data_IF_246578844495
#
_entry.id   IF_246578844495
#
_cell.length_a   1.000
_cell.length_b   1.000
_cell.length_c   1.000
_cell.angle_alpha   90.00
_cell.angle_beta   90.00
_cell.angle_gamma   90.00
#
_symmetry.space_group_name_H-M   'P 1'
#
loop_
_entity.id
_entity.type
_entity.pdbx_description
1 polymer ?
#
# COMPACT_ATOMS: atom_id res chain seq x y z
N UNK A 1 -2.41 24.97 9.22
CA UNK A 1 -3.36 25.06 9.59
C UNK A 1 -4.41 24.20 10.16
N UNK A 2 -4.78 23.98 8.90
CA UNK A 2 -6.05 22.64 8.70
C UNK A 2 -6.22 21.23 9.73
N UNK A 3 -4.86 20.68 9.46
CA UNK A 3 -4.86 19.66 9.93
C UNK A 3 -4.94 19.91 11.69
N UNK A 4 -4.51 20.93 12.38
CA UNK A 4 -4.55 21.19 14.03
C UNK A 4 -5.91 21.37 14.01
N UNK A 5 -6.90 22.36 13.30
CA UNK A 5 -8.34 22.13 13.74
C UNK A 5 -8.72 20.87 13.38
N UNK A 6 -8.75 20.16 12.91
CA UNK A 6 -9.11 19.10 12.32
C UNK A 6 -8.90 18.08 13.79
N UNK A 7 -7.50 18.04 13.85
CA UNK A 7 -7.42 17.11 15.89
C UNK A 7 -8.23 18.22 16.55
N UNK A 8 -8.03 19.25 16.84
CA UNK A 8 -9.16 20.05 17.97
C UNK A 8 -10.95 19.67 17.42
N UNK A 9 -11.25 19.58 16.41
CA UNK A 9 -12.45 18.57 16.13
C UNK A 9 -12.97 17.80 16.94
N UNK A 10 -11.98 16.71 16.45
CA UNK A 10 -11.90 15.27 16.55
C UNK A 10 -12.14 15.02 18.23
N UNK A 11 -11.47 16.41 19.13
CA UNK A 11 -11.12 16.06 20.33
C UNK A 11 -12.31 16.29 21.16
N UNK A 12 -12.96 17.00 20.82
CA UNK A 12 -14.37 17.83 21.40
C UNK A 12 -15.46 16.47 21.12
N UNK A 13 -15.32 16.25 19.80
CA UNK A 13 -16.54 14.87 19.16
C UNK A 13 -16.32 14.24 20.20
N UNK A 14 -14.96 13.56 20.27
CA UNK A 14 -14.72 12.51 20.81
C UNK A 14 -15.07 12.54 22.50
N UNK A 15 -15.14 13.62 23.34
CA UNK A 15 -15.70 13.58 24.80
C UNK A 15 -17.14 13.67 24.85
N UNK A 16 -17.43 14.17 23.51
CA UNK A 16 -19.21 14.36 23.45
C UNK A 16 -19.58 12.45 23.19
N UNK A 17 -18.76 11.50 22.71
CA UNK A 17 -19.00 10.47 22.48
C UNK A 17 -18.94 9.32 23.52
N UNK A 18 -17.59 9.62 24.25
CA UNK A 18 -17.64 9.01 25.32
C UNK A 18 -18.87 9.53 26.46
N UNK A 19 -18.93 10.81 26.18
CA UNK A 19 -20.74 10.81 27.28
C UNK A 19 -21.95 10.07 26.91
N UNK A 20 -22.21 9.85 25.54
CA UNK A 20 -22.99 8.98 24.57
C UNK A 20 -22.70 7.70 25.07
N UNK A 21 -21.56 7.05 24.76
CA UNK A 21 -20.89 5.85 25.41
C UNK A 21 -21.39 5.16 27.06
N UNK A 22 -21.41 5.95 27.62
CA UNK A 22 -21.60 6.24 29.08
C UNK A 22 -23.28 6.13 29.39
N UNK A 23 -23.78 6.99 28.69
CA UNK A 23 -25.12 7.20 28.88
C UNK A 23 -26.09 5.94 28.49
N UNK A 24 -25.79 4.97 26.74
CA UNK A 24 -26.88 4.65 26.36
C UNK A 24 -25.58 2.88 26.18
N UNK A 25 -24.19 2.74 26.65
CA UNK A 25 -23.61 1.57 26.72
C UNK A 25 -23.10 1.06 24.90
N UNK A 26 -22.09 0.96 25.38
CA UNK A 26 -20.82 0.42 24.13
C UNK A 26 -21.53 -0.07 23.23
N UNK A 27 -22.47 -1.50 23.43
CA UNK A 27 -23.04 -2.29 21.82
C UNK A 27 -24.42 -1.34 21.81
N UNK A 28 -24.80 0.10 22.12
CA UNK A 28 -25.95 0.18 21.11
C UNK A 28 -25.91 1.03 19.68
N UNK A 29 -26.55 0.00 18.80
CA UNK A 29 -26.49 0.36 17.30
C UNK A 29 -25.92 1.06 16.91
N UNK A 30 -26.52 2.57 17.55
CA UNK A 30 -26.11 4.47 16.75
C UNK A 30 -24.86 4.63 17.57
N UNK A 31 -24.18 4.13 18.98
CA UNK A 31 -23.20 4.39 19.38
C UNK A 31 -22.05 3.43 18.95
N UNK A 32 -22.41 2.33 18.40
CA UNK A 32 -21.15 1.30 17.92
C UNK A 32 -21.07 1.87 16.21
N UNK A 33 -22.25 2.38 15.26
CA UNK A 33 -21.58 3.11 14.42
C UNK A 33 -21.22 4.23 14.48
N UNK A 34 -21.34 4.83 15.16
CA UNK A 34 -20.45 6.33 15.77
C UNK A 34 -19.14 6.31 15.84
N UNK A 35 -18.63 5.40 16.90
CA UNK A 35 -17.30 5.15 17.43
C UNK A 35 -16.52 4.05 15.97
N UNK A 36 -17.31 3.56 15.53
CA UNK A 36 -16.88 2.98 13.97
C UNK A 36 -16.07 4.22 12.67
N UNK A 37 -17.27 5.32 13.06
CA UNK A 37 -16.81 6.37 11.74
C UNK A 37 -16.18 7.98 12.77
N UNK A 38 -15.97 7.48 13.92
CA UNK A 38 -14.83 8.41 14.81
C UNK A 38 -13.15 7.78 14.30
N UNK A 39 -13.56 6.55 14.59
CA UNK A 39 -12.20 5.64 14.45
C UNK A 39 -11.45 5.62 13.38
N UNK A 40 -12.43 5.79 12.22
CA UNK A 40 -11.91 6.05 10.78
C UNK A 40 -11.07 7.29 10.53
N UNK A 41 -11.71 8.24 11.44
CA UNK A 41 -11.72 9.86 10.97
C UNK A 41 -10.31 9.67 11.84
N UNK A 42 -10.01 9.48 13.28
CA UNK A 42 -8.98 9.43 13.77
C UNK A 42 -7.77 8.39 12.85
N UNK A 43 -8.20 7.87 12.14
CA UNK A 43 -7.19 7.16 11.95
C UNK A 43 -6.63 7.48 10.36
N UNK A 44 -7.73 8.36 9.70
CA UNK A 44 -7.44 9.30 8.51
C UNK A 44 -6.45 10.21 8.60
N UNK A 45 -6.48 10.60 10.29
CA UNK A 45 -5.76 12.27 11.01
C UNK A 45 -4.42 11.59 11.18
N UNK A 46 -4.49 10.01 12.03
CA UNK A 46 -3.18 10.05 11.67
C UNK A 46 -2.20 9.88 10.67
N UNK A 47 -2.67 8.97 9.72
CA UNK A 47 -2.20 8.83 8.41
C UNK A 47 -1.89 9.98 7.42
N UNK A 48 -2.73 11.32 7.71
CA UNK A 48 -2.14 12.28 7.24
C UNK A 48 -1.10 13.19 7.79
N UNK A 49 -1.34 13.13 9.33
CA UNK A 49 0.13 13.86 10.35
C UNK A 49 0.97 12.71 9.66
N UNK A 50 1.40 11.46 9.58
CA UNK A 50 2.50 10.75 9.71
C UNK A 50 3.30 11.67 7.91
N UNK A 51 2.14 11.45 7.21
CA UNK A 51 2.83 11.71 5.98
C UNK A 51 3.27 13.03 5.86
N UNK A 52 2.52 14.39 6.80
CA UNK A 52 3.04 15.83 6.40
C UNK A 52 4.55 15.31 7.79
N UNK A 53 4.60 14.82 8.22
CA UNK A 53 5.82 14.78 8.62
C UNK A 53 7.09 14.03 8.07
N UNK A 54 6.90 13.12 7.34
CA UNK A 54 7.42 12.68 6.42
C UNK A 54 7.71 13.41 5.41
N UNK A 55 6.45 14.24 4.83
CA UNK A 55 7.43 15.32 4.00
C UNK A 55 7.86 16.55 4.30
N UNK A 56 7.81 16.89 5.66
CA UNK A 56 8.77 17.97 6.38
C UNK A 56 10.48 17.65 6.75
N UNK A 57 10.20 16.09 6.74
CA UNK A 57 11.78 15.44 6.78
C UNK A 57 12.55 14.89 5.64
N UNK A 58 11.76 15.23 4.35
CA UNK A 58 12.05 14.95 3.32
C UNK A 58 12.35 16.05 2.63
N UNK A 59 11.55 17.44 2.98
CA UNK A 59 11.73 18.45 2.38
C UNK A 59 13.37 19.19 3.00
N UNK A 60 13.79 18.74 4.53
CA UNK A 60 14.68 19.07 5.08
C UNK A 60 16.05 17.45 5.03
N UNK A 61 15.55 16.80 3.79
CA UNK A 61 16.58 15.51 3.77
C UNK A 61 17.99 15.78 3.14
N UNK A 62 18.67 15.23 3.36
CA UNK A 62 20.23 15.06 2.44
C UNK A 62 20.22 14.17 1.38
N UNK A 63 20.65 15.51 0.42
CA UNK A 63 20.55 15.01 -1.20
C UNK A 63 21.02 13.92 -1.81
N UNK A 64 21.97 13.87 -0.93
CA UNK A 64 22.78 12.09 -1.09
C UNK A 64 21.87 11.10 -0.94
N UNK A 65 20.95 11.01 -0.54
CA UNK A 65 19.81 9.81 -0.42
C UNK A 65 19.01 9.33 -1.90
N UNK A 66 18.78 10.65 -2.50
CA UNK A 66 18.33 10.70 -3.53
C UNK A 66 19.67 10.33 -4.71
N UNK A 67 20.30 10.48 -4.52
CA UNK A 67 21.56 10.28 -5.59
C UNK A 67 21.70 8.55 -5.45
N UNK A 68 22.30 7.97 -4.37
CA UNK A 68 22.41 6.44 -3.86
C UNK A 68 20.73 5.91 -4.37
N UNK A 69 19.62 6.26 -3.83
CA UNK A 69 18.80 5.58 -5.17
C UNK A 69 18.24 5.91 -6.24
N UNK A 70 18.45 6.46 -6.95
CA UNK A 70 19.15 6.40 -8.17
C UNK A 70 19.94 5.53 -9.12
N UNK A 71 21.27 5.47 -8.18
CA UNK A 71 22.10 4.58 -8.71
C UNK A 71 21.81 3.12 -8.29
N UNK A 72 21.13 3.03 -7.46
CA UNK A 72 20.77 1.81 -6.74
C UNK A 72 19.53 1.10 -7.65
N UNK A 73 18.77 2.12 -8.14
CA UNK A 73 18.06 1.96 -9.49
C UNK A 73 18.10 1.62 -11.04
N UNK A 74 19.30 2.35 -11.15
CA UNK A 74 19.82 1.93 -12.22
C UNK A 74 20.99 0.31 -12.54
N UNK A 75 21.38 0.34 -11.32
CA UNK A 75 21.71 -1.27 -11.22
C UNK A 75 20.59 -2.01 -11.43
N UNK A 76 19.61 -2.13 -10.58
CA UNK A 76 18.72 -3.10 -10.65
C UNK A 76 18.19 -3.13 -11.90
N UNK A 77 17.91 -1.90 -13.05
CA UNK A 77 17.52 -2.24 -14.46
C UNK A 77 18.42 -3.04 -15.25
N UNK A 78 19.66 -2.86 -14.99
CA UNK A 78 21.10 -3.59 -15.90
C UNK A 78 20.58 -5.11 -15.20
N UNK A 79 20.89 -5.55 -14.00
CA UNK A 79 20.18 -6.68 -13.79
C UNK A 79 19.55 -7.86 -13.72
N UNK A 80 17.71 -6.76 -13.95
CA UNK A 80 16.62 -7.37 -14.48
C UNK A 80 16.89 -7.47 -16.04
N UNK A 81 17.84 -6.90 -16.88
CA UNK A 81 17.67 -7.09 -18.22
C UNK A 81 18.54 -8.58 -18.57
N UNK A 82 19.77 -8.43 -17.57
CA UNK A 82 20.71 -9.62 -17.81
C UNK A 82 19.64 -11.13 -17.08
N UNK A 83 18.40 -11.01 -16.55
CA UNK A 83 18.13 -11.98 -16.10
C UNK A 83 16.89 -12.54 -17.20
N UNK A 84 16.42 -11.48 -17.81
CA UNK A 84 15.50 -11.19 -19.06
C UNK A 84 15.94 -12.05 -19.86
N UNK A 85 17.05 -11.43 -20.93
CA UNK A 85 18.18 -12.25 -21.23
C UNK A 85 18.51 -13.61 -20.97
N UNK A 86 19.01 -14.07 -19.85
CA UNK A 86 19.44 -15.09 -19.52
C UNK A 86 17.65 -16.46 -19.60
N UNK A 87 17.04 -15.76 -19.44
CA UNK A 87 16.05 -16.43 -19.21
C UNK A 87 15.54 -16.76 -20.96
N UNK A 88 15.33 -15.70 -21.88
CA UNK A 88 15.21 -15.86 -23.34
C UNK A 88 15.94 -16.71 -23.62
N UNK A 89 17.57 -16.46 -23.75
CA UNK A 89 18.46 -17.41 -24.68
C UNK A 89 18.54 -18.95 -24.05
N UNK A 90 18.15 -19.06 -22.62
CA UNK A 90 18.31 -20.26 -22.14
C UNK A 90 16.81 -21.05 -22.75
N UNK A 91 15.79 -20.57 -22.76
CA UNK A 91 14.43 -21.00 -23.39
C UNK A 91 14.09 -21.16 -24.82
N UNK A 92 14.39 -19.95 -25.39
CA UNK A 92 13.97 -19.89 -26.88
C UNK A 92 15.39 -20.60 -27.81
N UNK A 93 16.56 -20.34 -27.57
CA UNK A 93 17.98 -20.79 -28.31
C UNK A 93 18.33 -22.07 -27.57
N UNK A 94 17.78 -22.94 -26.81
CA UNK A 94 18.50 -24.23 -26.64
C UNK A 94 20.16 -23.83 -26.53
N UNK A 95 20.13 -22.72 -26.43
CA UNK A 95 22.05 -22.48 -27.12
C UNK A 95 22.89 -22.10 -25.55
N UNK A 96 24.21 -21.98 -25.63
CA UNK A 96 24.94 -21.59 -24.13
C UNK A 96 24.81 -20.62 -23.59
N UNK A 97 24.28 -20.94 -22.61
CA UNK A 97 23.95 -19.89 -21.20
C UNK A 97 25.21 -19.05 -21.27
N UNK A 98 24.80 -17.72 -21.60
CA UNK A 98 25.70 -16.83 -21.49
C UNK A 98 26.17 -16.48 -20.20
N UNK A 99 25.32 -16.22 -19.38
CA UNK A 99 25.68 -15.77 -17.81
C UNK A 99 26.30 -17.52 -16.88
N UNK A 100 26.09 -18.97 -17.72
CA UNK A 100 26.93 -19.68 -17.01
C UNK A 100 28.76 -19.65 -17.60
N UNK A 101 28.65 -19.26 -18.74
CA UNK A 101 29.80 -18.16 -19.61
C UNK A 101 30.60 -18.09 -18.63
N UNK A 102 30.08 -16.73 -18.51
CA UNK A 102 30.27 -15.65 -17.67
C UNK A 102 31.12 -16.16 -15.83
N UNK A 103 30.50 -17.02 -15.05
CA UNK A 103 30.86 -17.64 -14.12
C UNK A 103 31.79 -18.71 -14.05
N UNK A 104 31.73 -19.29 -15.67
CA UNK A 104 32.40 -20.28 -15.66
C UNK A 104 34.12 -19.68 -15.60
N UNK A 105 34.39 -19.06 -16.68
CA UNK A 105 35.17 -18.07 -16.74
C UNK A 105 35.64 -17.35 -15.10
N UNK A 106 34.92 -16.51 -14.48
CA UNK A 106 35.16 -15.93 -13.35
C UNK A 106 35.35 -17.05 -12.34
N UNK A 107 35.22 -18.21 -12.42
CA UNK A 107 35.66 -19.38 -11.10
C UNK A 107 36.66 -19.93 -11.80
N UNK A 108 37.16 -19.91 -13.09
CA UNK A 108 38.89 -20.14 -12.88
C UNK A 108 39.39 -18.84 -12.74
N UNK A 109 39.13 -17.83 -12.96
CA UNK A 109 40.64 -16.71 -12.29
C UNK A 109 40.31 -16.33 -10.56
N UNK A 110 39.03 -16.64 -9.83
CA UNK A 110 38.86 -16.25 -8.56
C UNK A 110 37.70 -17.06 -8.18
N UNK A 111 37.51 -18.24 -8.00
CA UNK A 111 36.23 -18.69 -7.29
C UNK A 111 34.83 -17.75 -6.72
N UNK A 112 36.04 -17.58 -5.70
CA UNK A 112 35.49 -16.87 -4.59
C UNK A 112 34.44 -15.77 -5.31
N UNK A 113 35.17 -15.09 -6.27
CA UNK A 113 34.06 -13.84 -6.53
C UNK A 113 32.73 -14.15 -7.40
N UNK A 114 33.16 -15.51 -8.11
CA UNK A 114 31.89 -16.44 -8.71
C UNK A 114 31.13 -16.28 -7.54
N UNK A 115 30.84 -17.34 -6.66
CA UNK A 115 29.85 -17.58 -5.64
C UNK A 115 29.56 -16.11 -4.98
N UNK A 116 30.41 -14.67 -4.92
CA UNK A 116 29.40 -13.47 -4.22
C UNK A 116 28.79 -12.76 -5.35
N UNK A 117 29.21 -13.18 -6.67
CA UNK A 117 28.32 -12.27 -7.64
C UNK A 117 26.80 -13.30 -7.93
N UNK A 118 27.13 -14.92 -7.94
CA UNK A 118 26.00 -15.80 -7.71
C UNK A 118 25.01 -15.21 -6.83
N UNK A 119 26.11 -14.82 -5.60
CA UNK A 119 24.50 -14.41 -4.62
C UNK A 119 24.14 -12.91 -4.70
N UNK A 120 24.83 -12.01 -5.24
CA UNK A 120 23.70 -11.02 -5.42
C UNK A 120 22.67 -11.24 -6.50
N UNK A 121 23.24 -11.70 -7.13
CA UNK A 121 21.93 -12.62 -8.62
C UNK A 121 20.87 -12.64 -7.95
N UNK A 122 21.29 -14.24 -6.87
CA UNK A 122 19.98 -14.76 -6.49
C UNK A 122 19.41 -13.67 -5.47
N UNK A 123 19.85 -12.84 -4.36
CA UNK A 123 19.84 -12.26 -3.87
C UNK A 123 18.74 -10.72 -4.19
N UNK A 124 19.19 -10.21 -5.44
CA UNK A 124 18.28 -9.41 -6.54
C UNK A 124 16.64 -10.23 -6.61
N UNK A 125 16.57 -11.17 -7.11
CA UNK A 125 15.59 -11.95 -7.25
C UNK A 125 14.29 -11.98 -5.50
N UNK A 126 15.24 -12.37 -4.50
CA UNK A 126 15.14 -12.01 -3.07
C UNK A 126 14.48 -10.80 -2.86
N UNK A 127 15.20 -9.76 -3.32
CA UNK A 127 14.08 -8.69 -2.97
C UNK A 127 13.60 -8.07 -3.63
N UNK A 128 13.26 -8.43 -5.02
CA UNK A 128 11.96 -8.89 -6.07
C UNK A 128 11.18 -9.22 -5.51
N UNK A 129 10.95 -10.35 -4.83
CA UNK A 129 9.61 -10.69 -4.41
C UNK A 129 9.25 -10.42 -3.16
N UNK A 130 10.19 -9.41 -2.38
CA UNK A 130 9.99 -8.78 -0.95
C UNK A 130 9.33 -7.62 -1.73
N UNK A 131 9.37 -7.25 -2.60
CA UNK A 131 9.03 -6.10 -3.17
C UNK A 131 7.31 -6.36 -3.50
N UNK A 132 6.96 -7.31 -3.79
CA UNK A 132 6.12 -8.18 -5.35
C UNK A 132 5.23 -8.36 -3.78
N UNK A 133 5.40 -9.21 -2.51
CA UNK A 133 4.78 -9.21 -1.80
C UNK A 133 4.24 -8.05 -0.76
N UNK A 134 5.42 -7.22 -0.63
CA UNK A 134 4.57 -5.75 -0.09
C UNK A 134 3.80 -5.12 -0.76
N UNK A 135 3.85 -4.84 -2.10
CA UNK A 135 2.99 -3.84 -2.97
C UNK A 135 1.57 -5.16 -3.40
N UNK A 136 1.30 -6.45 -3.18
CA UNK A 136 0.32 -7.26 -3.90
C UNK A 136 -0.46 -8.10 -2.54
N UNK A 137 -1.14 -7.06 -2.40
CA UNK A 137 -2.33 -7.59 -1.01
C UNK A 137 -3.17 -8.54 -1.97
N UNK A 138 -2.74 -9.61 -1.93
CA UNK A 138 -4.46 -10.21 -2.36
C UNK A 138 -5.18 -10.93 -1.54
N UNK A 139 -6.73 -10.54 -1.58
CA UNK A 139 -7.36 -11.66 -0.53
C UNK A 139 -7.76 -12.61 -1.26
N UNK A 140 -7.08 -13.90 -1.03
CA UNK A 140 -7.04 -15.25 -1.84
C UNK A 140 -8.21 -15.78 -0.74
N UNK A 141 -9.01 -16.71 -1.42
CA UNK A 141 -10.34 -17.13 -0.59
C UNK A 141 -10.35 -17.51 1.17
N UNK A 142 -9.25 -17.66 1.69
CA UNK A 142 -8.96 -18.10 2.61
C UNK A 142 -8.30 -17.24 3.88
N UNK A 143 -7.25 -16.24 2.97
CA UNK A 143 -6.05 -15.73 3.99
C UNK A 143 -6.32 -14.05 3.66
N UNK A 144 -6.57 -13.44 4.61
CA UNK A 144 -6.62 -11.79 3.91
C UNK A 144 -4.99 -11.11 4.11
N UNK A 145 -4.28 -10.93 2.80
CA UNK A 145 -3.23 -10.66 2.99
C UNK A 145 -3.08 -9.09 3.04
N UNK A 146 -2.35 -8.81 4.49
CA UNK A 146 -2.45 -7.40 4.87
C UNK A 146 -1.11 -6.91 3.91
N UNK A 147 -1.15 -5.57 3.36
CA UNK A 147 0.06 -4.79 2.89
C UNK A 147 0.43 -4.72 3.85
N UNK A 148 2.16 -4.50 3.91
CA UNK A 148 2.60 -4.46 5.13
C UNK A 148 2.99 -2.77 4.76
N UNK A 149 2.51 -2.28 5.95
CA UNK A 149 2.85 -0.92 6.43
C UNK A 149 3.66 -0.69 7.44
N UNK A 150 4.92 0.25 6.87
CA UNK A 150 6.23 0.57 7.81
C UNK A 150 5.40 1.45 9.33
N UNK A 151 5.78 0.82 10.47
CA UNK A 151 5.28 0.99 11.64
C UNK A 151 3.45 0.99 12.47
N UNK A 152 2.82 0.08 11.08
CA UNK A 152 1.67 -0.26 11.30
C UNK A 152 1.00 -1.55 11.03
N UNK A 153 1.91 -2.71 10.85
CA UNK A 153 1.67 -4.25 10.44
C UNK A 153 1.09 -4.61 11.97
N UNK A 154 -0.06 -5.37 12.04
CA UNK A 154 -0.07 -6.66 12.69
C UNK A 154 0.71 -7.42 12.70
N UNK A 155 1.22 -8.29 13.91
CA UNK A 155 2.02 -9.19 14.20
C UNK A 155 1.62 -10.49 13.01
N UNK A 156 0.43 -10.73 13.23
CA UNK A 156 -0.57 -11.92 12.26
C UNK A 156 -0.24 -11.42 10.47
N UNK A 157 -0.37 -10.23 10.20
CA UNK A 157 0.21 -10.17 8.80
C UNK A 157 1.97 -10.26 8.34
N UNK A 158 2.80 -9.88 9.73
CA UNK A 158 4.28 -10.34 9.30
C UNK A 158 4.47 -11.68 9.77
N UNK A 159 3.30 -12.47 10.28
CA UNK A 159 4.31 -13.87 9.99
C UNK A 159 3.42 -14.59 9.18
N UNK A 160 2.26 -13.93 8.28
CA UNK A 160 1.72 -14.84 7.16
C UNK A 160 2.66 -13.85 5.82
N UNK A 161 3.25 -13.28 6.29
CA UNK A 161 4.37 -12.73 4.80
C UNK A 161 5.40 -13.27 4.91
N UNK A 162 5.92 -13.08 6.37
CA UNK A 162 7.43 -14.17 6.50
C UNK A 162 7.13 -16.19 5.79
N UNK A 163 5.73 -16.35 6.51
CA UNK A 163 5.66 -18.05 5.63
C UNK A 163 5.47 -17.32 4.12
N UNK A 164 5.16 -16.41 3.45
CA UNK A 164 5.29 -16.17 2.22
C UNK A 164 6.83 -16.23 1.38
N UNK A 165 7.44 -15.67 1.91
CA UNK A 165 9.11 -15.21 1.82
C UNK A 165 9.77 -16.76 1.99
N UNK A 166 9.22 -17.73 2.95
CA UNK A 166 9.92 -18.83 3.35
C UNK A 166 9.70 -19.78 2.33
N UNK A 167 8.23 -19.98 1.75
CA UNK A 167 7.82 -20.88 0.23
C UNK A 167 8.57 -20.15 -0.80
N UNK A 168 8.96 -18.69 -0.92
CA UNK A 168 9.14 -18.19 -2.18
C UNK A 168 11.19 -18.40 -2.05
N UNK A 169 11.72 -18.52 -1.10
CA UNK A 169 12.47 -19.08 -1.13
C UNK A 169 13.24 -20.08 -1.29
N UNK A 170 12.86 -21.13 -2.04
CA UNK A 170 12.34 -22.53 -2.04
C UNK A 170 12.42 -22.40 -3.63
N UNK A 171 11.10 -21.68 -4.22
CA UNK A 171 10.96 -21.14 -5.47
C UNK A 171 12.26 -20.64 -5.57
N UNK A 172 12.63 -19.35 -5.12
CA UNK A 172 14.09 -19.24 -5.51
C UNK A 172 14.95 -20.00 -6.22
N UNK A 173 15.56 -20.58 -5.20
CA UNK A 173 16.60 -21.58 -4.86
C UNK A 173 16.32 -23.12 -6.36
N UNK A 174 15.10 -23.64 -6.28
CA UNK A 174 14.34 -24.04 -7.70
C UNK A 174 15.00 -23.37 -8.79
N UNK A 175 14.11 -22.20 -9.05
CA UNK A 175 14.76 -21.22 -10.35
C UNK A 175 16.09 -21.25 -10.69
N UNK A 176 17.23 -20.76 -9.71
CA UNK A 176 18.34 -20.91 -9.67
C UNK A 176 19.10 -21.95 -10.30
N UNK A 177 18.60 -23.28 -9.61
CA UNK A 177 19.21 -24.39 -10.09
C UNK A 177 18.87 -25.20 -11.63
N UNK A 178 17.83 -24.44 -11.87
CA UNK A 178 17.58 -24.76 -13.26
C UNK A 178 18.09 -23.74 -14.32
N UNK A 179 18.53 -22.29 -13.68
CA UNK A 179 18.65 -21.81 -14.84
C UNK A 179 20.48 -21.66 -14.82
N UNK A 180 20.96 -22.21 -13.88
CA UNK A 180 22.58 -21.90 -13.36
C UNK A 180 23.42 -23.63 -13.37
N UNK A 181 22.09 -24.76 -14.02
CA UNK A 181 22.71 -25.67 -14.06
C UNK A 181 24.45 -26.39 -14.10
N UNK A 182 25.03 -25.98 -15.12
CA UNK A 182 26.39 -25.69 -15.27
C UNK A 182 27.57 -25.64 -14.19
N UNK A 183 27.30 -23.89 -13.69
CA UNK A 183 27.79 -23.43 -12.77
C UNK A 183 27.42 -24.14 -11.34
N UNK A 184 26.11 -24.29 -10.95
CA UNK A 184 25.57 -25.54 -10.00
C UNK A 184 25.84 -27.11 -9.68
N UNK A 185 26.57 -27.41 -10.66
CA UNK A 185 26.90 -28.71 -10.90
C UNK A 185 28.08 -29.32 -9.71
N UNK A 186 27.27 -30.66 -9.20
CA UNK A 186 28.37 -31.07 -8.43
C UNK A 186 28.12 -30.18 -6.66
N UNK A 187 27.17 -29.12 -6.81
CA UNK A 187 26.71 -28.83 -5.18
C UNK A 187 25.22 -29.67 -4.87
N UNK A 188 25.24 -29.22 -3.25
CA UNK A 188 24.47 -30.28 -2.68
C UNK A 188 22.95 -29.39 -3.43
N UNK A 189 23.06 -28.80 -3.89
CA UNK A 189 21.53 -28.10 -4.33
C UNK A 189 21.27 -28.44 -5.62
N UNK A 190 22.15 -28.75 -6.71
CA UNK A 190 21.66 -29.68 -7.57
C UNK A 190 21.58 -31.10 -7.24
N UNK A 191 22.36 -31.57 -6.94
CA UNK A 191 22.15 -33.07 -5.79
C UNK A 191 20.27 -32.72 -5.47
N UNK A 192 19.61 -32.11 -4.78
CA UNK A 192 18.40 -32.62 -3.96
C UNK A 192 17.44 -31.98 -5.08
N UNK A 193 17.41 -30.94 -5.82
CA UNK A 193 16.91 -30.33 -6.73
C UNK A 193 17.17 -31.09 -8.22
N UNK A 194 18.17 -31.50 -8.60
CA UNK A 194 18.23 -31.71 -10.08
C UNK A 194 18.39 -33.78 -10.17
N UNK A 195 18.64 -34.19 -9.42
CA UNK A 195 18.31 -35.54 -8.97
C UNK A 195 17.19 -36.04 -8.32
N UNK A 196 17.47 -35.48 -6.73
CA UNK A 196 16.44 -36.53 -6.00
C UNK A 196 14.55 -35.97 -6.33
N UNK A 197 14.98 -34.63 -6.58
CA UNK A 197 13.03 -34.21 -6.95
C UNK A 197 12.39 -34.21 -7.95
N UNK A 198 13.74 -34.91 -9.35
CA UNK A 198 13.42 -35.40 -10.39
C UNK A 198 12.56 -37.32 -10.29
N UNK A 199 13.36 -37.74 -9.65
CA UNK A 199 13.20 -39.40 -9.28
C UNK A 199 12.06 -39.94 -8.53
N UNK A 200 11.52 -38.81 -7.70
CA UNK A 200 10.47 -38.81 -6.85
C UNK A 200 9.41 -39.02 -8.05
N UNK A 201 7.94 -40.46 -7.87
CA UNK A 201 7.33 -40.39 -8.51
C UNK A 201 6.21 -39.70 -8.53
N UNK A 202 5.55 -39.45 -9.57
CA UNK A 202 4.94 -38.48 -10.04
C UNK A 202 4.92 -36.44 -10.53
N UNK A 203 6.09 -36.49 -9.42
CA UNK A 203 6.97 -34.70 -9.48
C UNK A 203 7.97 -34.90 -10.92
N UNK A 204 7.91 -36.07 -11.91
CA UNK A 204 8.96 -35.84 -13.06
C UNK A 204 7.96 -34.74 -14.27
N UNK A 205 6.42 -34.91 -14.15
CA UNK A 205 6.39 -34.24 -15.24
C UNK A 205 5.89 -32.76 -14.78
N UNK A 206 5.94 -32.86 -13.58
CA UNK A 206 5.96 -31.35 -12.70
C UNK A 206 7.46 -30.31 -13.52
N UNK A 207 8.32 -30.91 -13.30
CA UNK A 207 9.29 -30.95 -13.42
C UNK A 207 9.80 -30.48 -15.03
N UNK A 208 9.13 -31.30 -16.20
CA UNK A 208 9.42 -31.04 -17.67
C UNK A 208 8.57 -29.84 -18.18
N UNK A 209 7.42 -29.87 -17.40
CA UNK A 209 6.51 -28.49 -17.86
C UNK A 209 6.04 -27.85 -16.85
N UNK A 210 7.12 -27.56 -15.66
CA UNK A 210 7.05 -26.75 -14.79
C UNK A 210 8.02 -25.88 -15.20
N UNK A 211 9.03 -25.95 -15.80
CA UNK A 211 9.86 -25.11 -16.65
C UNK A 211 8.96 -23.73 -17.61
N UNK A 212 7.66 -24.31 -18.38
CA UNK A 212 7.14 -23.78 -19.46
C UNK A 212 6.18 -22.49 -18.21
N UNK A 213 5.62 -23.28 -17.56
CA UNK A 213 4.56 -22.64 -16.24
C UNK A 213 5.27 -21.44 -15.57
N UNK A 214 6.67 -21.69 -14.99
CA UNK A 214 7.34 -20.37 -14.79
C UNK A 214 7.51 -19.30 -15.73
N UNK A 215 8.02 -19.34 -16.97
CA UNK A 215 8.03 -18.73 -17.96
C UNK A 215 6.94 -18.12 -18.67
N UNK A 216 5.27 -18.88 -18.16
CA UNK A 216 4.05 -18.45 -18.53
C UNK A 216 3.77 -17.13 -16.99
N UNK A 217 4.38 -17.71 -15.92
CA UNK A 217 3.84 -16.51 -15.09
C UNK A 217 4.60 -15.64 -14.83
N UNK A 218 6.21 -15.23 -15.09
CA UNK A 218 6.57 -13.93 -15.95
C UNK A 218 6.32 -13.48 -16.87
N UNK A 219 5.87 -13.92 -18.24
CA UNK A 219 5.59 -13.04 -18.61
C UNK A 219 4.08 -12.42 -18.72
N UNK A 220 3.02 -13.11 -18.08
CA UNK A 220 2.10 -12.79 -17.10
C UNK A 220 1.96 -11.94 -15.66
N UNK A 221 3.41 -11.76 -15.23
CA UNK A 221 3.46 -10.66 -14.29
C UNK A 221 4.24 -9.87 -15.43
N UNK A 222 4.81 -9.87 -16.24
CA UNK A 222 5.32 -8.87 -17.28
C UNK A 222 4.43 -7.93 -17.62
N UNK A 223 3.69 -8.95 -18.30
CA UNK A 223 2.57 -7.67 -18.96
C UNK A 223 1.25 -7.14 -17.64
N UNK A 224 1.60 -7.59 -16.82
CA UNK A 224 0.47 -6.98 -15.82
C UNK A 224 1.18 -5.71 -15.19
N UNK A 225 2.79 -5.86 -14.81
CA UNK A 225 3.35 -5.47 -14.14
C UNK A 225 3.56 -3.38 -15.72
N UNK A 226 3.69 -3.98 -17.45
CA UNK A 226 3.42 -3.25 -17.92
C UNK A 226 2.25 -2.33 -18.15
N UNK A 227 1.20 -3.27 -18.02
CA UNK A 227 -0.35 -2.64 -17.65
C UNK A 227 -0.61 -1.75 -16.31
N UNK A 228 0.31 -1.87 -15.30
CA UNK A 228 0.02 -1.44 -14.04
C UNK A 228 0.90 -0.16 -13.73
N UNK A 229 2.17 0.12 -14.72
CA UNK A 229 3.12 1.43 -14.75
C UNK A 229 2.02 2.84 -14.96
N UNK A 230 0.96 2.37 -15.36
CA UNK A 230 0.26 3.70 -15.96
C UNK A 230 -0.36 4.15 -14.38
N UNK A 231 -0.68 3.53 -13.39
CA UNK A 231 -0.95 3.98 -11.90
C UNK A 231 -0.35 5.29 -11.31
N UNK A 232 -1.19 6.32 -11.84
CA UNK A 232 -1.14 7.73 -11.02
C UNK A 232 -1.19 7.63 -9.91
N UNK A 233 -0.19 8.95 -9.17
CA UNK A 233 0.48 8.72 -7.77
C UNK A 233 -0.78 8.49 -6.75
N UNK A 234 -0.24 7.64 -6.16
CA UNK A 234 -1.25 7.11 -5.36
C UNK A 234 -1.42 7.94 -4.40
N UNK A 235 -0.17 8.70 -3.80
CA UNK A 235 -0.03 9.56 -2.45
C UNK A 235 -1.14 10.53 -2.75
N UNK A 236 -1.25 11.65 -4.02
CA UNK A 236 -2.29 12.21 -4.36
C UNK A 236 -3.54 11.75 -4.00
N UNK A 237 -3.97 10.52 -4.36
CA UNK A 237 -5.53 10.53 -4.29
C UNK A 237 -5.55 9.70 -2.73
N UNK A 238 -4.61 9.25 -1.63
CA UNK A 238 -4.69 9.26 -0.50
C UNK A 238 -5.20 10.62 -0.08
N UNK A 239 -4.22 11.63 0.41
CA UNK A 239 -4.05 12.72 0.54
C UNK A 239 -6.06 13.52 -0.17
N UNK A 240 -5.98 13.33 -1.41
CA UNK A 240 -7.70 13.75 -1.94
C UNK A 240 -8.73 13.22 -1.10
N UNK A 241 -8.38 11.76 -0.47
CA UNK A 241 -9.22 10.98 -0.07
C UNK A 241 -9.48 10.86 1.27
N UNK A 242 -8.22 11.55 2.14
CA UNK A 242 -7.98 11.96 3.56
C UNK A 242 -8.94 12.88 4.05
N UNK A 243 -8.53 13.73 3.06
CA UNK A 243 -9.26 15.05 2.80
C UNK A 243 -10.38 14.63 2.85
N UNK A 244 -11.32 14.73 1.13
CA UNK A 244 -12.60 13.93 1.08
C UNK A 244 -13.17 13.35 2.50
N UNK A 245 -12.63 12.77 3.30
CA UNK A 245 -13.20 11.73 4.63
C UNK A 245 -13.21 13.13 5.39
N UNK A 246 -12.30 14.17 5.84
CA UNK A 246 -12.84 14.98 6.53
C UNK A 246 -14.47 15.60 6.22
N UNK A 247 -15.25 15.48 7.36
CA UNK A 247 -16.62 15.44 6.91
C UNK A 247 -17.22 15.00 8.53
N UNK A 248 -17.17 16.16 9.33
CA UNK A 248 -17.32 16.08 10.82
C UNK A 248 -18.90 16.76 10.89
N UNK A 249 -19.46 17.05 9.92
CA UNK A 249 -21.63 17.04 9.73
C UNK A 249 -21.84 15.81 10.23
N UNK A 250 -21.01 14.63 9.53
CA UNK A 250 -21.79 13.39 9.52
C UNK A 250 -21.61 12.68 11.32
N UNK A 251 -20.61 13.07 12.23
CA UNK A 251 -20.57 12.90 13.22
C UNK A 251 -22.02 13.12 13.85
N UNK A 252 -21.92 14.22 14.27
CA UNK A 252 -23.63 14.67 15.25
C UNK A 252 -24.77 15.28 14.41
N UNK A 253 -25.28 14.73 14.12
CA UNK A 253 -26.33 14.83 12.94
C UNK A 253 -27.45 16.17 14.20
N UNK A 254 -27.66 15.53 15.40
CA UNK A 254 -28.05 16.26 16.43
C UNK A 254 -27.48 17.84 16.38
N UNK A 255 -26.55 18.17 16.48
CA UNK A 255 -25.89 19.82 15.88
C UNK A 255 -26.22 20.52 14.84
N UNK A 256 -26.55 19.52 13.91
CA UNK A 256 -27.38 19.84 12.61
C UNK A 256 -28.16 20.56 12.65
N UNK A 257 -29.40 19.50 13.38
CA UNK A 257 -30.56 19.85 14.11
C UNK A 257 -30.59 20.67 14.85
N UNK A 258 -30.22 21.54 15.71
CA UNK A 258 -29.79 22.26 16.27
C UNK A 258 -29.66 23.82 15.71
N UNK A 259 -28.68 23.91 14.75
CA UNK A 259 -28.15 24.78 14.22
C UNK A 259 -29.02 24.83 13.11
N UNK A 260 -29.59 24.25 12.58
CA UNK A 260 -30.68 24.37 11.48
C UNK A 260 -32.00 24.89 12.45
N UNK A 261 -32.46 24.33 13.68
CA UNK A 261 -33.56 24.81 14.32
C UNK A 261 -33.57 26.60 14.77
N UNK A 262 -32.02 26.65 15.18
CA UNK A 262 -31.41 28.05 15.86
C UNK A 262 -32.04 29.26 14.86
N UNK A 263 -31.29 28.53 13.43
CA UNK A 263 -31.12 29.85 12.45
C UNK A 263 -32.54 30.01 11.51
N UNK A 264 -33.87 28.76 11.93
CA UNK A 264 -35.03 29.17 11.73
C UNK A 264 -35.53 29.88 12.30
N UNK A 265 -35.22 29.78 13.61
CA UNK A 265 -35.78 30.67 14.79
C UNK A 265 -35.38 32.00 14.30
N UNK A 266 -33.56 32.59 14.43
CA UNK A 266 -33.13 33.53 14.29
C UNK A 266 -34.08 34.48 13.16
N UNK A 267 -34.18 33.72 11.52
CA UNK A 267 -35.04 34.26 10.94
C UNK A 267 -36.22 34.19 10.90
N UNK A 268 -37.39 33.22 11.76
CA UNK A 268 -38.66 33.78 12.00
C UNK A 268 -39.15 35.32 13.27
N UNK A 269 -37.69 35.56 14.12
CA UNK A 269 -37.78 36.68 14.55
C UNK A 269 -37.22 37.96 14.00
N UNK A 270 -36.66 37.97 12.86
CA UNK A 270 -36.69 38.96 12.17
C UNK A 270 -37.59 39.24 10.95
N UNK A 271 -38.54 38.40 10.64
CA UNK A 271 -39.61 38.19 9.46
C UNK A 271 -40.61 39.20 10.31
N UNK A 272 -41.14 38.97 12.12
CA UNK A 272 -41.93 39.06 13.06
C UNK A 272 -41.71 41.16 13.39
N UNK A 273 -40.41 41.40 13.02
CA UNK A 273 -39.95 42.95 13.30
C UNK A 273 -40.10 43.97 12.42
N UNK A 274 -40.25 43.09 10.64
CA UNK A 274 -40.33 43.94 9.89
C UNK A 274 -41.93 44.14 9.85
N UNK A 275 -42.57 43.53 9.95
CA UNK A 275 -43.76 43.30 10.02
C UNK A 275 -44.12 44.39 10.92
N UNK A 276 -44.15 44.55 12.09
CA UNK A 276 -44.18 45.76 13.48
C UNK A 276 -43.92 47.12 12.47
N UNK A 277 -42.86 47.27 12.11
CA UNK A 277 -42.65 48.60 11.65
C UNK A 277 -43.24 49.45 10.07
N UNK A 278 -43.67 48.56 9.26
CA UNK A 278 -44.31 48.81 8.30
C UNK A 278 -46.06 49.00 8.73
N UNK A 279 -46.16 48.23 10.31
CA UNK A 279 -47.47 48.60 10.56
C UNK A 279 -47.94 49.81 11.28
N UNK A 280 -46.52 50.44 12.17
CA UNK A 280 -46.34 51.65 12.78
C UNK A 280 -46.20 52.92 11.45
N UNK A 281 -45.27 52.48 10.24
CA UNK A 281 -45.09 53.62 9.64
C UNK A 281 -46.55 53.74 8.63
N UNK A 282 -47.49 53.06 8.59
CA UNK A 282 -48.82 53.16 7.65
C UNK A 282 -49.81 53.33 8.89
N UNK A 283 -49.69 53.78 10.23
CA UNK A 283 -50.28 54.81 11.37
C UNK A 283 -50.18 55.97 11.55
N UNK A 284 -48.54 56.40 11.32
CA UNK A 284 -48.21 57.62 11.25
C UNK A 284 -48.47 58.20 9.96
N UNK A 285 -48.88 57.55 8.67
CA UNK A 285 -49.33 58.45 7.25
C UNK A 285 -50.89 58.19 7.77
N UNK A 286 -51.54 57.93 8.28
CA UNK A 286 -52.94 58.52 8.64
C UNK A 286 -53.32 59.36 9.55
N UNK A 287 -52.13 59.45 10.34
CA UNK A 287 -52.02 60.57 11.15
C UNK A 287 -52.05 62.02 10.69
N UNK A 288 -50.93 62.06 10.03
CA UNK A 288 -50.63 63.00 8.64
C UNK A 288 -51.63 63.77 8.49
N UNK A 289 -52.49 63.00 7.66
CA UNK A 289 -53.87 63.70 6.84
C UNK A 289 -54.89 64.04 7.71
N UNK A 290 -55.00 64.32 8.64
CA UNK A 290 -56.23 64.21 9.92
C UNK A 290 -56.08 65.73 10.55
N UNK A 291 -54.44 66.58 9.98
CA UNK A 291 -54.51 67.78 10.47
C UNK A 291 -54.43 68.83 9.67
#
# INVERSE_FOLDING_TARGET
MAVNKWAETLRTEGAELKKDVLKYGRNHRKVRKRLALFENQVNSLENTYSLIQVAYKLRGGNPIKYWISLALGIIAIIISIVWILQICICYIANAHPFLNTFFDILDRGFPYAAVIFFGFFVYYLYWCVLDGTTSVGINILIIRIHPMEKHNTPMTSMLFNSAVMLFASFGIALFSSMNFSIYQRLTSLEMIYGVQMQTLAGLKYVWQYGTYVFLGFIAIALAWKCVTLKKKDKRLKIIKKSFGAYNVKKLNPAKKKKKVKKVKMDNKDLDSVETVEDSVDEMKKSKKDSD
#
